data_IF_050772344176
#
_entry.id   IF_050772344176
#
_cell.length_a   1.000
_cell.length_b   1.000
_cell.length_c   1.000
_cell.angle_alpha   90.00
_cell.angle_beta   90.00
_cell.angle_gamma   90.00
#
_symmetry.space_group_name_H-M   'P 1'
#
loop_
_entity.id
_entity.type
_entity.pdbx_description
1 polymer ?
#
# COMPACT_ATOMS: atom_id res chain seq x y z
N UNK A 1 -14.90 9.02 -15.21
CA UNK A 1 -14.71 8.48 -13.84
C UNK A 1 -13.83 7.52 -14.55
N UNK A 2 -12.55 7.17 -14.58
CA UNK A 2 -11.83 6.14 -14.90
C UNK A 2 -11.34 5.19 -14.50
N UNK A 3 -11.57 4.26 -14.60
CA UNK A 3 -10.91 2.86 -13.74
C UNK A 3 -9.46 2.52 -14.56
N UNK A 4 -8.13 2.20 -13.91
CA UNK A 4 -6.95 2.36 -14.21
C UNK A 4 -6.41 0.70 -13.56
N UNK A 5 -5.42 -0.13 -14.21
CA UNK A 5 -4.89 -0.72 -13.89
C UNK A 5 -3.37 -1.07 -13.61
N UNK A 6 -3.04 -1.62 -12.30
CA UNK A 6 -1.54 -1.24 -12.10
C UNK A 6 -0.85 -2.62 -11.28
N UNK A 7 -0.20 -3.43 -12.32
CA UNK A 7 0.76 -4.33 -11.82
C UNK A 7 2.00 -4.53 -11.00
N UNK A 8 1.48 -5.06 -10.10
CA UNK A 8 3.09 -5.02 -9.17
C UNK A 8 3.73 -6.48 -9.47
N UNK A 9 5.05 -6.36 -9.45
CA UNK A 9 5.77 -7.29 -9.42
C UNK A 9 6.33 -7.41 -8.15
N UNK A 10 6.06 -8.50 -7.43
CA UNK A 10 7.42 -8.86 -5.92
C UNK A 10 7.69 -9.59 -6.02
N UNK A 11 8.50 -10.15 -4.73
CA UNK A 11 9.23 -11.07 -4.73
C UNK A 11 8.79 -12.36 -4.24
N UNK A 12 7.50 -12.57 -4.13
CA UNK A 12 6.53 -13.75 -4.07
C UNK A 12 5.62 -13.92 -5.55
N UNK A 13 5.63 -13.24 -6.53
CA UNK A 13 4.71 -13.17 -7.76
C UNK A 13 4.26 -11.77 -8.20
N UNK A 14 3.64 -11.85 -9.26
CA UNK A 14 2.55 -10.81 -9.38
C UNK A 14 1.32 -10.59 -9.10
N UNK A 15 0.93 -9.35 -9.01
CA UNK A 15 -0.37 -9.40 -8.62
C UNK A 15 -1.18 -7.77 -9.73
N UNK A 16 -2.32 -7.72 -9.79
CA UNK A 16 -2.86 -6.50 -10.54
C UNK A 16 -3.65 -6.21 -9.78
N UNK A 17 -3.62 -4.79 -9.26
CA UNK A 17 -4.82 -4.25 -8.49
C UNK A 17 -5.96 -3.38 -9.90
N UNK A 18 -6.70 -2.95 -10.19
CA UNK A 18 -8.25 -2.31 -10.09
C UNK A 18 -8.15 -1.05 -9.33
N UNK A 19 -7.71 0.11 -9.71
CA UNK A 19 -8.01 1.69 -9.11
C UNK A 19 -9.65 2.09 -9.67
N UNK A 20 -10.37 2.73 -8.63
CA UNK A 20 -11.64 3.12 -9.09
C UNK A 20 -11.56 4.58 -8.55
N UNK A 21 -11.21 5.40 -8.93
CA UNK A 21 -11.32 6.95 -8.99
C UNK A 21 -12.91 7.25 -8.34
N UNK A 22 -13.95 6.72 -8.83
CA UNK A 22 -14.87 7.25 -8.01
C UNK A 22 -15.26 6.62 -6.60
N UNK A 23 -14.13 5.60 -6.11
CA UNK A 23 -14.65 5.65 -5.20
C UNK A 23 -14.00 6.18 -3.79
N UNK A 24 -12.30 6.86 -4.29
CA UNK A 24 -11.68 7.65 -3.43
C UNK A 24 -10.54 8.66 -4.17
N UNK A 25 -11.56 9.59 -4.65
CA UNK A 25 -10.26 10.58 -6.18
C UNK A 25 -9.29 10.75 -5.53
N UNK A 26 -9.16 11.41 -4.42
CA UNK A 26 -7.94 11.85 -4.19
C UNK A 26 -6.81 11.02 -4.05
N UNK A 27 -7.28 9.99 -3.20
CA UNK A 27 -6.36 8.98 -2.50
C UNK A 27 -6.19 8.05 -3.89
N UNK A 28 -7.28 7.92 -5.40
CA UNK A 28 -6.56 7.37 -6.40
C UNK A 28 -5.46 7.96 -7.19
N UNK A 29 -5.77 9.41 -7.03
CA UNK A 29 -4.82 10.17 -7.88
C UNK A 29 -3.52 10.46 -7.56
N UNK A 30 -3.32 10.21 -6.03
CA UNK A 30 -1.93 10.35 -5.20
C UNK A 30 -1.02 8.80 -5.88
N UNK A 31 -2.11 7.88 -5.27
CA UNK A 31 -1.54 6.36 -5.70
C UNK A 31 -1.09 6.74 -7.02
N UNK A 32 -1.66 7.08 -8.12
CA UNK A 32 -1.31 6.92 -9.35
C UNK A 32 0.29 7.47 -9.67
N UNK A 33 0.03 9.04 -9.12
CA UNK A 33 1.33 9.71 -9.34
C UNK A 33 2.30 8.62 -8.60
N UNK A 34 2.45 8.65 -7.47
CA UNK A 34 3.52 7.31 -7.16
C UNK A 34 3.99 6.49 -7.95
N UNK A 35 2.88 5.87 -8.72
CA UNK A 35 3.34 4.66 -9.56
C UNK A 35 4.29 5.72 -10.47
N UNK A 36 3.49 6.64 -11.32
CA UNK A 36 4.23 7.33 -12.59
C UNK A 36 5.77 7.64 -11.79
N UNK A 37 5.87 7.93 -10.70
CA UNK A 37 7.50 8.44 -10.23
C UNK A 37 8.05 7.56 -9.77
N UNK A 38 7.62 6.11 -9.77
CA UNK A 38 8.65 4.92 -9.54
C UNK A 38 8.83 5.06 -8.22
N UNK A 39 7.97 5.20 -7.68
CA UNK A 39 7.69 5.31 -5.97
C UNK A 39 7.74 3.91 -5.10
N UNK A 40 7.26 2.71 -5.80
CA UNK A 40 6.89 1.11 -5.47
C UNK A 40 8.30 0.83 -5.97
N UNK A 41 9.38 1.03 -5.94
CA UNK A 41 10.59 0.68 -6.68
C UNK A 41 11.31 -0.22 -5.45
N UNK A 42 11.50 -0.98 -5.41
CA UNK A 42 12.72 -2.17 -4.17
C UNK A 42 12.46 -1.89 -3.25
N UNK A 43 10.59 -1.62 -2.74
CA UNK A 43 10.47 -1.01 -1.32
C UNK A 43 10.20 -2.43 -0.53
N UNK A 44 9.71 -2.60 0.74
CA UNK A 44 9.72 -3.68 1.61
C UNK A 44 8.25 -3.36 2.07
N UNK A 45 7.60 -4.56 1.90
CA UNK A 45 6.44 -5.10 2.33
C UNK A 45 6.64 -5.32 3.93
N UNK A 46 6.35 -4.74 5.31
CA UNK A 46 7.27 -3.88 6.26
C UNK A 46 5.98 -4.41 7.10
N UNK A 47 4.84 -4.65 7.10
CA UNK A 47 4.18 -5.04 7.93
C UNK A 47 3.07 -5.92 7.35
N UNK A 48 2.80 -7.17 7.88
CA UNK A 48 2.05 -8.67 7.18
C UNK A 48 1.52 -8.86 8.25
N UNK A 49 0.26 -9.08 8.78
CA UNK A 49 -0.73 -9.81 10.01
C UNK A 49 -1.37 -10.11 9.24
N UNK A 50 -1.24 -12.00 9.43
CA UNK A 50 -2.22 -12.91 8.85
C UNK A 50 -3.66 -12.40 9.51
N UNK A 51 -4.43 -12.64 8.35
CA UNK A 51 -6.02 -12.62 8.28
C UNK A 51 -6.56 -10.92 8.32
N UNK A 52 -5.12 -10.30 8.52
CA UNK A 52 -5.44 -8.70 8.61
C UNK A 52 -5.29 -7.82 7.49
N UNK A 53 -3.78 -7.49 7.34
CA UNK A 53 -3.51 -6.85 5.92
C UNK A 53 -1.93 -6.85 5.96
N UNK A 54 -1.78 -6.79 4.89
CA UNK A 54 -0.12 -6.52 3.87
C UNK A 54 -0.18 -5.00 4.12
N UNK A 55 0.66 -4.59 4.56
CA UNK A 55 1.26 -3.18 4.78
C UNK A 55 2.78 -2.41 4.06
N UNK A 56 2.74 -1.54 3.36
CA UNK A 56 3.54 -1.18 2.48
C UNK A 56 3.85 0.19 2.22
N UNK A 57 4.69 1.16 1.65
CA UNK A 57 4.60 2.73 1.20
C UNK A 57 5.78 3.43 2.10
N UNK A 58 6.89 2.41 2.58
CA UNK A 58 8.05 3.51 2.70
C UNK A 58 9.39 3.41 1.73
N UNK A 59 10.06 4.31 1.45
CA UNK A 59 10.79 4.16 0.33
C UNK A 59 11.80 4.15 1.05
N UNK A 60 13.10 3.10 0.46
CA UNK A 60 14.39 3.25 1.03
C UNK A 60 15.26 4.20 0.37
N UNK A 61 14.87 5.13 -1.03
CA UNK A 61 15.36 5.85 -1.62
C UNK A 61 15.51 6.91 -1.24
N UNK A 62 16.87 7.84 -1.25
CA UNK A 62 16.66 8.77 -0.84
C UNK A 62 15.68 10.11 -1.16
N UNK A 63 15.43 9.86 -2.66
CA UNK A 63 15.11 10.96 -4.01
C UNK A 63 14.17 10.90 -4.42
N UNK A 64 12.95 10.14 -3.32
CA UNK A 64 11.56 9.86 -2.95
C UNK A 64 10.98 9.87 -1.74
N UNK A 65 11.99 10.07 -0.51
CA UNK A 65 11.40 10.38 0.71
C UNK A 65 10.09 11.46 0.67
N UNK A 66 10.94 12.78 0.19
CA UNK A 66 10.30 13.90 -0.09
C UNK A 66 8.07 13.49 -0.02
N UNK A 67 7.95 12.25 -0.64
CA UNK A 67 6.96 11.92 -0.81
C UNK A 67 6.11 11.83 0.25
N UNK A 68 7.02 11.01 1.91
CA UNK A 68 6.32 10.68 2.83
C UNK A 68 5.53 11.96 3.89
N UNK A 69 5.99 12.96 3.40
CA UNK A 69 5.46 14.26 4.46
C UNK A 69 4.56 15.01 3.55
N UNK A 70 3.93 14.68 2.08
CA UNK A 70 3.20 15.28 1.29
C UNK A 70 1.60 14.34 1.50
N UNK A 71 1.23 15.66 2.57
CA UNK A 71 -0.43 14.54 2.90
C UNK A 71 -1.10 14.97 1.69
N UNK A 72 -2.43 14.41 1.83
CA UNK A 72 -3.41 14.90 0.57
C UNK A 72 -4.63 15.27 1.77
N UNK A 73 -5.82 15.98 1.49
CA UNK A 73 -6.80 15.99 2.10
C UNK A 73 -7.56 14.84 2.07
N UNK A 74 -8.85 14.84 3.02
CA UNK A 74 -9.65 13.12 3.04
C UNK A 74 -10.39 13.40 1.87
N UNK A 75 -10.89 12.19 1.66
CA UNK A 75 -12.01 12.09 0.32
C UNK A 75 -13.46 11.64 1.26
N UNK A 76 -14.24 12.22 0.66
CA UNK A 76 -15.70 11.75 0.87
C UNK A 76 -16.31 10.38 1.34
N UNK A 77 -16.54 10.27 2.52
CA UNK A 77 -16.57 8.69 2.93
C UNK A 77 -18.21 8.41 1.87
N UNK A 78 -18.05 7.57 1.39
CA UNK A 78 -18.88 6.97 0.79
C UNK A 78 -19.66 5.64 1.31
N UNK A 79 -19.59 4.75 2.29
CA UNK A 79 -19.50 3.78 3.00
C UNK A 79 -19.53 2.77 2.08
N UNK A 80 -18.06 2.70 1.54
CA UNK A 80 -17.72 1.67 0.69
C UNK A 80 -16.62 0.62 1.96
N UNK A 81 -17.15 -0.55 2.16
CA UNK A 81 -16.43 -1.39 3.45
C UNK A 81 -15.02 -1.54 2.69
N UNK A 82 -14.64 -1.70 3.71
CA UNK A 82 -13.05 -2.58 3.07
C UNK A 82 -12.97 -3.81 3.28
N UNK A 83 -13.49 -4.42 2.29
CA UNK A 83 -13.47 -6.22 2.24
C UNK A 83 -12.66 -6.70 1.55
N UNK A 84 -12.48 -7.91 1.46
CA UNK A 84 -10.96 -8.62 1.35
C UNK A 84 -10.18 -8.46 -0.12
N UNK A 85 -9.27 -7.84 -0.34
CA UNK A 85 -8.34 -7.28 -1.38
C UNK A 85 -8.26 -5.93 -1.58
N UNK A 86 -9.25 -5.26 -1.33
CA UNK A 86 -9.55 -3.71 -0.77
C UNK A 86 -8.20 -2.99 -0.58
N UNK A 87 -7.10 -2.20 -1.31
CA UNK A 87 -6.12 -1.37 -1.23
C UNK A 87 -7.14 0.13 -1.03
N UNK A 88 -6.22 0.17 0.48
CA UNK A 88 -6.60 1.81 0.94
C UNK A 88 -5.23 2.01 1.48
N UNK A 89 -5.48 3.45 1.95
CA UNK A 89 -4.12 4.14 2.54
C UNK A 89 -4.60 3.64 4.33
N UNK A 90 -3.11 4.12 4.68
CA UNK A 90 -2.86 3.87 6.05
C UNK A 90 -2.96 4.69 6.88
N UNK A 91 -3.97 5.76 7.62
CA UNK A 91 -4.00 7.06 7.49
C UNK A 91 -3.87 6.95 9.18
N UNK A 92 -3.48 7.78 10.03
CA UNK A 92 -3.17 8.19 11.43
C UNK A 92 -4.70 9.18 11.55
N UNK A 93 -5.33 9.32 11.08
CA UNK A 93 -6.41 10.36 11.24
C UNK A 93 -6.74 11.54 9.70
N UNK A 94 -7.40 12.22 10.28
CA UNK A 94 -8.45 13.34 8.96
C UNK A 94 -6.51 13.83 8.43
N UNK A 95 -6.85 14.21 7.26
CA UNK A 95 -5.55 14.85 6.26
C UNK A 95 -4.11 13.95 6.64
N UNK A 96 -3.87 12.77 7.03
CA UNK A 96 -2.73 12.02 7.27
C UNK A 96 -2.29 11.37 6.29
N UNK A 97 -3.04 11.15 5.12
CA UNK A 97 -2.31 10.15 3.93
C UNK A 97 -1.31 10.41 3.35
N UNK A 98 -0.34 9.65 2.99
CA UNK A 98 0.71 10.66 1.91
C UNK A 98 1.22 9.60 1.50
N UNK A 99 1.63 8.13 1.57
CA UNK A 99 2.26 7.03 0.73
C UNK A 99 1.84 5.61 1.62
N UNK A 100 1.81 5.41 2.64
CA UNK A 100 1.03 4.05 3.24
C UNK A 100 0.15 3.64 2.81
N UNK A 101 0.58 2.77 2.25
CA UNK A 101 -1.16 1.63 2.29
C UNK A 101 -0.88 0.55 2.65
N UNK A 102 -2.50 -0.32 3.04
CA UNK A 102 -2.20 -1.72 2.62
C UNK A 102 -3.71 -2.33 1.63
N UNK A 103 -3.28 -3.48 2.18
CA UNK A 103 -4.56 -4.18 0.85
C UNK A 103 -4.74 -5.18 2.39
N UNK A 104 -5.85 -5.37 2.45
CA UNK A 104 -6.97 -6.03 3.53
C UNK A 104 -6.68 -7.80 3.07
N UNK A 105 -6.63 -8.68 3.74
CA UNK A 105 -6.35 -9.91 3.57
C UNK A 105 -8.26 -10.44 3.81
N UNK A 106 -9.00 -9.89 4.81
CA UNK A 106 -10.53 -10.39 4.80
C UNK A 106 -11.16 -9.01 4.65
N UNK A 107 -12.36 -9.11 4.87
CA UNK A 107 -13.67 -7.86 5.15
C UNK A 107 -12.94 -7.47 6.56
N UNK A 108 -12.68 -6.14 6.85
CA UNK A 108 -12.48 -5.52 7.70
C UNK A 108 -13.84 -4.43 7.92
N UNK A 109 -14.77 -5.44 8.92
CA UNK A 109 -15.64 -4.57 9.67
C UNK A 109 -15.71 -3.04 10.36
N UNK A 110 -14.61 -2.90 10.76
CA UNK A 110 -14.56 -1.99 11.69
C UNK A 110 -13.86 -0.56 11.19
N UNK A 111 -13.16 -0.88 9.72
CA UNK A 111 -12.56 0.18 8.61
C UNK A 111 -13.92 0.80 7.58
N UNK A 112 -13.60 1.53 7.18
CA UNK A 112 -13.99 2.34 6.30
C UNK A 112 -15.28 3.40 7.01
N UNK A 113 -15.45 3.65 7.71
CA UNK A 113 -16.48 4.46 8.49
C UNK A 113 -15.53 5.66 8.45
N UNK A 114 -14.35 6.42 8.50
CA UNK A 114 -13.82 7.72 8.52
C UNK A 114 -13.59 7.45 7.14
N UNK A 115 -13.57 9.53 6.73
CA UNK A 115 -12.95 9.75 5.33
C UNK A 115 -11.73 9.47 4.78
N UNK A 116 -11.02 9.34 6.24
CA UNK A 116 -9.68 8.91 5.56
C UNK A 116 -9.42 7.59 5.14
N UNK A 117 -10.49 6.49 5.34
CA UNK A 117 -10.37 5.07 5.37
C UNK A 117 -10.99 4.26 3.95
N UNK A 118 -11.70 4.95 3.30
CA UNK A 118 -11.92 4.94 2.03
C UNK A 118 -11.03 3.88 0.80
N UNK A 119 -11.83 2.82 0.71
CA UNK A 119 -10.63 2.09 0.14
C UNK A 119 -10.67 2.92 -1.89
N UNK A 120 -9.76 2.45 -2.45
CA UNK A 120 -10.02 2.79 -3.94
C UNK A 120 -9.41 2.42 -4.66
N UNK A 121 -9.13 0.98 -4.57
CA UNK A 121 -8.95 0.00 -5.49
C UNK A 121 -9.24 -1.24 -4.66
N UNK A 122 -8.98 -2.48 -5.56
CA UNK A 122 -8.98 -3.69 -5.54
C UNK A 122 -8.00 -4.76 -5.98
N UNK A 123 -7.50 -5.54 -5.51
CA UNK A 123 -6.78 -6.82 -6.10
C UNK A 123 -7.60 -7.70 -7.21
N UNK A 124 -7.43 -7.30 -8.72
CA UNK A 124 -8.49 -8.44 -9.38
C UNK A 124 -7.56 -9.65 -10.10
N UNK A 125 -6.82 -9.72 -9.58
CA UNK A 125 -5.54 -11.13 -10.52
C UNK A 125 -4.59 -10.95 -9.51
N UNK A 126 -3.77 -11.99 -9.12
CA UNK A 126 -2.60 -12.61 -8.29
C UNK A 126 -3.22 -12.63 -7.10
N UNK A 127 -4.04 -12.94 -6.58
CA UNK A 127 -4.87 -13.37 -5.46
C UNK A 127 -4.07 -14.15 -4.34
N UNK A 128 -4.07 -15.38 -5.24
CA UNK A 128 -2.98 -16.81 -4.87
C UNK A 128 -1.77 -15.92 -4.40
N UNK A 129 -1.22 -14.99 -5.08
CA UNK A 129 0.31 -14.30 -4.62
C UNK A 129 -0.03 -13.41 -3.47
N UNK A 130 -1.08 -12.65 -3.31
CA UNK A 130 -1.39 -12.08 -1.91
C UNK A 130 -1.82 -12.87 -0.58
N UNK A 131 -2.53 -13.94 -0.88
CA UNK A 131 -2.72 -14.68 0.82
C UNK A 131 -1.07 -15.49 0.59
N UNK A 132 -0.65 -15.77 -0.18
CA UNK A 132 0.84 -16.12 -0.22
C UNK A 132 1.58 -15.32 1.00
N UNK A 133 1.44 -14.41 1.06
CA UNK A 133 2.45 -12.67 1.85
C UNK A 133 1.81 -13.07 3.14
N UNK A 134 0.58 -14.11 3.75
CA UNK A 134 0.26 -14.11 4.92
C UNK A 134 0.85 -14.83 5.83
N UNK A 135 2.22 -15.80 4.97
CA UNK A 135 2.99 -17.02 5.62
C UNK A 135 4.38 -16.16 6.23
N UNK A 136 4.80 -14.78 5.90
CA UNK A 136 6.00 -13.91 6.37
C UNK A 136 5.53 -13.77 7.76
N UNK A 137 4.48 -13.05 7.84
CA UNK A 137 3.84 -12.92 9.14
C UNK A 137 4.91 -12.17 10.30
N UNK A 138 4.90 -10.57 9.67
CA UNK A 138 6.19 -9.85 10.70
C UNK A 138 5.67 -8.61 10.62
N UNK A 139 6.07 -7.47 11.70
CA UNK A 139 5.70 -6.16 11.73
C UNK A 139 7.27 -5.53 12.44
N UNK A 140 7.55 -4.76 11.24
CA UNK A 140 8.41 -4.21 11.09
C UNK A 140 8.68 -2.51 12.18
N UNK A 141 9.68 -2.16 12.60
CA UNK A 141 9.33 -0.39 13.04
C UNK A 141 9.69 0.64 12.28
N UNK A 142 8.48 1.04 11.83
CA UNK A 142 8.22 2.08 10.82
C UNK A 142 9.26 3.05 10.88
N UNK A 143 9.36 3.74 11.94
CA UNK A 143 10.44 5.13 12.20
C UNK A 143 11.33 4.57 11.84
N UNK A 144 12.11 3.53 12.60
CA UNK A 144 13.07 2.95 12.14
C UNK A 144 13.53 3.05 10.66
N UNK A 145 12.37 2.06 10.03
CA UNK A 145 12.60 2.05 8.55
C UNK A 145 13.08 3.56 7.87
N UNK A 146 11.81 4.15 8.09
CA UNK A 146 12.10 5.33 7.43
C UNK A 146 13.42 6.13 8.00
N UNK A 147 13.93 6.18 9.30
CA UNK A 147 15.39 6.85 9.57
C UNK A 147 16.46 6.37 8.89
N UNK A 148 16.57 4.94 9.09
CA UNK A 148 17.67 4.17 8.63
C UNK A 148 17.79 3.47 7.66
N UNK A 149 16.67 3.11 6.95
CA UNK A 149 16.43 2.21 5.64
C UNK A 149 16.94 0.98 5.63
N UNK A 150 18.18 1.36 4.18
CA UNK A 150 18.44 0.02 4.61
C UNK A 150 19.54 -0.80 5.45
N UNK A 151 19.86 0.13 6.01
CA UNK A 151 21.01 -0.63 7.50
C UNK A 151 20.29 -0.60 8.59
N UNK A 152 18.64 -0.29 8.36
CA UNK A 152 18.03 -1.06 9.82
C UNK A 152 17.30 -2.38 9.66
N UNK A 153 17.44 -3.03 8.07
CA UNK A 153 17.60 -3.77 7.65
C UNK A 153 18.32 -4.99 7.79
N UNK A 154 19.25 -4.37 7.43
CA UNK A 154 20.38 -5.69 7.85
C UNK A 154 20.84 -5.43 9.06
N UNK A 155 20.74 -4.31 10.04
CA UNK A 155 21.39 -4.61 11.51
C UNK A 155 20.44 -5.40 12.13
N UNK A 156 19.15 -5.89 12.12
CA UNK A 156 17.98 -6.48 12.26
C UNK A 156 17.66 -8.00 11.20
N UNK A 157 18.93 -8.35 10.41
CA UNK A 157 18.13 -9.45 10.09
C UNK A 157 17.00 -9.91 9.10
N UNK A 158 16.47 -8.35 8.73
CA UNK A 158 15.63 -8.55 7.48
C UNK A 158 16.02 -8.23 6.25
N UNK A 159 17.11 -8.46 6.09
CA UNK A 159 17.92 -8.69 4.34
C UNK A 159 16.95 -9.57 2.97
N UNK A 160 16.35 -10.12 3.61
CA UNK A 160 15.59 -11.27 2.72
C UNK A 160 14.11 -11.27 2.83
N UNK A 161 13.78 -9.76 3.51
CA UNK A 161 12.23 -9.37 3.27
C UNK A 161 11.40 -8.93 2.03
N UNK A 162 10.36 -9.57 2.04
CA UNK A 162 9.75 -9.44 0.75
C UNK A 162 9.29 -8.21 0.50
N UNK A 163 9.76 -7.22 -1.04
CA UNK A 163 9.72 -6.49 -1.32
C UNK A 163 8.50 -6.38 -2.52
N UNK A 164 8.11 -5.31 -2.94
CA UNK A 164 7.66 -4.46 -4.25
C UNK A 164 8.75 -4.25 -4.83
N UNK A 165 9.07 -5.47 -5.87
CA UNK A 165 10.03 -5.03 -7.30
C UNK A 165 9.48 -3.68 -8.16
N UNK A 166 8.39 -3.48 -8.56
CA UNK A 166 7.91 -2.34 -9.42
C UNK A 166 6.72 -2.24 -9.32
N UNK A 167 5.70 -1.41 -9.69
CA UNK A 167 4.48 -1.45 -9.97
C UNK A 167 4.34 0.20 -11.44
N UNK A 168 3.46 -0.42 -12.39
CA UNK A 168 3.16 0.20 -13.36
C UNK A 168 2.02 0.07 -13.78
N UNK A 169 1.42 1.35 -14.70
CA UNK A 169 0.16 1.53 -15.28
C UNK A 169 0.25 0.40 -16.31
N UNK A 170 -1.01 -0.28 -16.89
CA UNK A 170 -1.04 -1.52 -17.44
C UNK A 170 -2.58 -1.03 -18.61
N UNK A 171 -2.88 -1.42 -19.33
CA UNK A 171 -3.34 -1.12 -20.74
C UNK A 171 -4.70 -2.70 -19.98
#
# INVERSE_FOLDING_TARGET
MSKHKVEFKTTRGDFVVEIDSSLSPLGAERFLELVKDRFFTNIPIYRIIPAFCMQFGISLDESKKHWHNNHIPDDPNINVKVSKYSLCFAGGGSATRSTNLFIAFRTLNWLGKSSWETPFGKVISGTEVVDEFQEANHELDQMKLKSDGENYLKNNNYTSIDRINSASIIL
#
